data_IF_130902640700
#
_entry.id   IF_130902640700
#
_cell.length_a   1.000
_cell.length_b   1.000
_cell.length_c   1.000
_cell.angle_alpha   90.00
_cell.angle_beta   90.00
_cell.angle_gamma   90.00
#
_symmetry.space_group_name_H-M   'P 1'
#
loop_
_entity.id
_entity.type
_entity.pdbx_description
1 polymer ?
#
# COMPACT_ATOMS: atom_id res chain seq x y z
N UNK A 1 13.06 0.14 15.48
CA UNK A 1 11.71 -0.43 15.03
C UNK A 1 10.63 0.24 15.93
N UNK A 2 9.90 1.24 15.68
CA UNK A 2 9.18 1.95 16.91
C UNK A 2 7.43 1.48 16.42
N UNK A 3 6.72 0.93 16.96
CA UNK A 3 5.30 0.17 16.84
C UNK A 3 5.48 -1.08 17.67
N UNK A 4 3.88 -1.26 17.77
CA UNK A 4 3.31 -2.44 18.87
C UNK A 4 4.35 -3.58 19.12
N UNK A 5 4.80 -4.20 18.35
CA UNK A 5 5.57 -4.98 18.65
C UNK A 5 6.79 -4.72 19.46
N UNK A 6 7.47 -3.56 19.34
CA UNK A 6 8.32 -2.91 20.03
C UNK A 6 8.11 -3.01 21.54
N UNK A 7 6.63 -2.44 21.74
CA UNK A 7 5.76 -2.04 23.22
C UNK A 7 5.87 -3.29 23.65
N UNK A 8 5.55 -4.35 22.72
CA UNK A 8 5.17 -5.86 23.11
C UNK A 8 6.34 -6.30 24.01
N UNK A 9 7.79 -6.20 23.40
CA UNK A 9 8.89 -7.20 24.02
C UNK A 9 9.16 -6.37 24.88
N UNK A 10 9.40 -4.51 25.20
CA UNK A 10 9.62 -4.17 26.74
C UNK A 10 8.13 -4.31 27.57
N UNK A 11 7.15 -4.54 27.04
CA UNK A 11 6.07 -5.10 27.79
C UNK A 11 6.51 -6.27 28.71
N UNK A 12 7.25 -7.32 27.92
CA UNK A 12 7.64 -8.86 28.67
C UNK A 12 8.68 -8.43 28.95
N UNK A 13 9.82 -7.35 28.82
CA UNK A 13 10.96 -6.90 29.97
C UNK A 13 10.62 -6.43 31.44
N UNK A 14 9.37 -5.41 31.19
CA UNK A 14 9.11 -4.44 32.32
C UNK A 14 7.83 -5.92 33.18
N UNK A 15 7.78 -6.81 32.40
CA UNK A 15 6.64 -7.98 33.15
C UNK A 15 8.15 -8.87 34.03
N UNK A 16 8.74 -8.91 33.37
CA UNK A 16 9.63 -9.88 33.83
C UNK A 16 10.74 -8.95 35.14
N UNK A 17 11.35 -8.06 34.83
CA UNK A 17 12.13 -7.03 36.00
C UNK A 17 11.18 -7.34 36.88
N UNK A 18 9.94 -6.85 36.79
CA UNK A 18 8.68 -6.76 37.84
C UNK A 18 8.56 -8.15 39.13
N UNK A 19 9.06 -9.35 38.85
CA UNK A 19 9.06 -10.25 39.14
C UNK A 19 10.59 -10.41 39.71
N UNK A 20 11.59 -9.68 39.63
CA UNK A 20 12.35 -10.11 40.50
C UNK A 20 12.81 -9.65 41.58
N UNK A 21 13.47 -10.87 42.45
CA UNK A 21 13.23 -10.20 43.89
C UNK A 21 14.62 -9.12 44.11
N UNK A 22 13.99 -8.38 44.85
CA UNK A 22 15.09 -6.99 45.55
C UNK A 22 16.96 -7.69 46.56
N UNK A 23 17.42 -7.16 45.75
CA UNK A 23 18.81 -7.23 45.98
C UNK A 23 19.45 -6.51 46.84
N UNK A 24 20.20 -6.11 47.71
CA UNK A 24 20.92 -4.91 48.82
C UNK A 24 21.47 -4.72 47.72
N UNK A 25 22.42 -4.99 46.98
CA UNK A 25 23.67 -4.32 46.05
C UNK A 25 22.77 -4.35 44.47
N UNK A 26 22.56 -3.41 44.01
CA UNK A 26 22.26 -3.19 42.52
C UNK A 26 23.68 -3.72 42.00
N UNK A 27 24.13 -3.83 41.91
CA UNK A 27 25.84 -4.34 41.11
C UNK A 27 25.14 -5.60 41.06
N UNK A 28 24.35 -6.63 42.26
CA UNK A 28 24.14 -8.43 42.16
C UNK A 28 22.69 -8.25 41.13
N UNK A 29 22.07 -7.29 41.06
CA UNK A 29 20.69 -7.31 40.30
C UNK A 29 20.94 -8.14 39.16
N UNK A 30 19.80 -9.17 38.75
CA UNK A 30 20.08 -10.20 37.74
C UNK A 30 19.67 -9.18 36.39
N UNK A 31 20.76 -9.73 35.67
CA UNK A 31 20.31 -9.28 33.76
C UNK A 31 19.45 -9.75 33.18
N UNK A 32 18.77 -9.41 32.34
CA UNK A 32 17.08 -10.14 31.58
C UNK A 32 17.97 -9.87 30.27
N UNK A 33 17.90 -10.80 29.60
CA UNK A 33 18.38 -10.70 27.89
C UNK A 33 17.18 -11.37 27.35
N UNK A 34 16.26 -11.13 26.31
CA UNK A 34 14.98 -11.45 25.57
C UNK A 34 15.16 -12.09 23.82
N UNK A 35 15.07 -13.09 23.50
CA UNK A 35 15.30 -13.35 22.06
C UNK A 35 13.62 -13.77 21.78
N UNK A 36 13.07 -13.07 21.11
CA UNK A 36 11.74 -13.42 20.60
C UNK A 36 12.22 -14.52 19.42
N UNK A 37 11.32 -15.38 19.63
CA UNK A 37 11.23 -16.40 18.19
C UNK A 37 9.88 -16.06 17.56
N UNK A 38 8.66 -15.72 17.80
CA UNK A 38 7.81 -15.44 17.14
C UNK A 38 6.86 -13.95 18.05
N UNK A 39 6.44 -13.07 17.00
CA UNK A 39 5.22 -12.16 17.48
C UNK A 39 4.33 -12.38 16.43
N UNK A 40 3.12 -12.90 16.89
CA UNK A 40 1.85 -12.53 16.51
C UNK A 40 0.63 -11.40 16.74
N UNK A 41 0.43 -11.04 16.15
CA UNK A 41 -1.39 -10.41 16.35
C UNK A 41 -2.21 -11.53 17.15
N UNK A 42 -2.97 -10.82 18.31
CA UNK A 42 -3.88 -11.52 19.09
C UNK A 42 -5.05 -10.94 18.79
N UNK A 43 -6.19 -12.09 18.22
CA UNK A 43 -7.83 -11.86 18.24
C UNK A 43 -7.80 -11.37 16.58
N UNK A 44 -8.85 -10.46 16.05
CA UNK A 44 -8.72 -10.26 14.65
C UNK A 44 -7.61 -9.36 14.18
N UNK A 45 -6.91 -9.60 13.32
CA UNK A 45 -5.75 -9.08 12.62
C UNK A 45 -5.30 -7.70 14.18
N UNK A 46 -4.64 -8.63 15.16
CA UNK A 46 -4.52 -7.53 16.12
C UNK A 46 -5.37 -6.87 17.14
N UNK A 47 -6.75 -6.69 16.67
CA UNK A 47 -8.00 -6.49 17.76
C UNK A 47 -8.18 -7.27 19.10
N UNK A 48 -8.16 -6.93 20.09
CA UNK A 48 -8.71 -8.11 21.24
C UNK A 48 -9.88 -6.92 21.94
N UNK A 49 -10.40 -6.10 21.64
CA UNK A 49 -11.57 -5.48 22.24
C UNK A 49 -11.71 -4.07 22.73
N UNK A 50 -12.72 -2.99 22.86
CA UNK A 50 -13.00 -2.04 23.17
C UNK A 50 -12.74 -1.80 24.99
N UNK A 51 -11.48 -0.65 25.17
CA UNK A 51 -11.70 -0.56 26.38
C UNK A 51 -12.27 0.81 26.45
N UNK A 52 -13.10 0.84 27.94
CA UNK A 52 -14.06 1.58 28.25
C UNK A 52 -13.75 3.02 28.86
N UNK A 53 -12.27 3.08 29.47
CA UNK A 53 -11.99 4.45 29.63
C UNK A 53 -10.17 4.34 30.02
N UNK A 54 -9.71 5.19 29.63
CA UNK A 54 -10.27 6.25 27.97
C UNK A 54 -10.85 5.23 27.17
N UNK A 55 -12.21 5.54 26.26
CA UNK A 55 -12.64 4.82 25.44
C UNK A 55 -11.40 4.61 24.10
N UNK A 56 -12.05 3.10 23.66
CA UNK A 56 -11.05 3.06 22.46
C UNK A 56 -10.52 1.47 22.26
N UNK A 57 -9.44 1.40 21.29
CA UNK A 57 -9.09 -0.59 20.63
C UNK A 57 -8.41 -0.39 21.40
N UNK A 58 -8.52 -1.82 21.55
CA UNK A 58 -7.34 -2.72 22.88
C UNK A 58 -6.60 -3.64 21.46
N UNK A 59 -5.33 -3.37 21.54
CA UNK A 59 -4.93 -4.02 20.32
C UNK A 59 -3.56 -5.12 20.92
N UNK A 60 -4.04 -6.54 20.94
CA UNK A 60 -2.89 -7.66 20.87
C UNK A 60 -1.87 -7.92 20.56
N UNK A 61 -0.59 -8.18 21.23
CA UNK A 61 0.93 -9.26 20.56
C UNK A 61 1.01 -10.56 21.38
N UNK A 62 0.63 -11.78 20.74
CA UNK A 62 1.33 -12.84 21.38
C UNK A 62 3.07 -13.26 21.08
N UNK A 63 3.73 -12.91 22.20
CA UNK A 63 5.44 -13.21 21.98
C UNK A 63 5.52 -14.65 22.68
N UNK A 64 6.27 -15.35 21.29
CA UNK A 64 6.95 -16.76 22.17
C UNK A 64 8.26 -16.49 22.23
N UNK A 65 8.88 -16.31 23.11
CA UNK A 65 10.31 -15.71 23.54
C UNK A 65 10.82 -16.73 24.52
N UNK A 66 12.83 -16.72 24.43
CA UNK A 66 13.45 -17.11 24.97
C UNK A 66 14.34 -15.83 25.95
N UNK A 67 14.00 -16.20 27.45
CA UNK A 67 14.70 -14.99 28.39
C UNK A 67 15.70 -15.59 28.80
N UNK A 68 16.87 -14.87 28.41
CA UNK A 68 17.91 -15.45 29.31
C UNK A 68 18.30 -14.33 30.83
N UNK A 69 18.45 -15.20 31.87
CA UNK A 69 18.29 -14.31 33.35
C UNK A 69 19.92 -14.68 33.58
N UNK A 70 20.80 -14.05 33.94
CA UNK A 70 21.95 -13.76 34.46
C UNK A 70 21.70 -13.50 36.00
N UNK A 71 21.67 -14.53 36.53
CA UNK A 71 21.78 -13.97 37.88
C UNK A 71 23.04 -13.98 38.46
N UNK A 72 23.43 -13.14 39.51
CA UNK A 72 24.68 -13.05 39.97
C UNK A 72 24.66 -13.19 41.74
N UNK A 73 25.92 -13.04 42.14
CA UNK A 73 26.28 -13.12 44.01
C UNK A 73 27.19 -12.96 43.89
N UNK A 74 27.58 -12.31 44.92
CA UNK A 74 28.90 -11.60 45.63
C UNK A 74 30.21 -12.72 45.24
N UNK A 75 29.85 -13.89 45.73
CA UNK A 75 30.67 -14.95 46.25
C UNK A 75 30.14 -16.05 45.92
N UNK A 76 30.32 -17.31 45.73
CA UNK A 76 30.17 -18.63 45.23
C UNK A 76 29.28 -19.56 46.16
N UNK A 77 29.46 -19.31 47.40
CA UNK A 77 28.57 -19.45 47.89
C UNK A 77 27.06 -19.46 48.63
N UNK A 78 26.99 -17.90 47.72
CA UNK A 78 25.64 -17.30 48.03
C UNK A 78 25.18 -17.30 46.45
N UNK A 79 25.23 -18.50 45.38
CA UNK A 79 25.26 -18.12 44.39
C UNK A 79 23.90 -19.21 44.08
N UNK A 80 23.87 -20.50 44.83
CA UNK A 80 22.94 -21.19 44.88
C UNK A 80 21.55 -20.54 45.04
N UNK A 81 21.73 -19.75 46.70
CA UNK A 81 20.66 -19.10 47.03
C UNK A 81 19.86 -18.02 46.46
N UNK A 82 20.55 -17.56 45.50
CA UNK A 82 20.36 -16.57 44.47
C UNK A 82 19.67 -16.54 43.53
N UNK A 83 20.19 -18.04 42.90
CA UNK A 83 19.27 -18.66 41.87
C UNK A 83 18.00 -19.59 42.39
N UNK A 84 18.10 -19.94 43.87
CA UNK A 84 16.75 -20.28 44.15
C UNK A 84 15.78 -18.82 44.12
N UNK A 85 15.87 -18.10 44.54
CA UNK A 85 15.21 -16.69 44.73
C UNK A 85 14.61 -16.21 43.52
N UNK A 86 15.46 -16.09 42.57
CA UNK A 86 15.09 -15.94 41.12
C UNK A 86 14.27 -16.75 40.61
N UNK A 87 14.57 -17.89 41.04
CA UNK A 87 13.33 -19.36 40.36
C UNK A 87 11.78 -19.25 41.25
N UNK A 88 12.44 -19.31 42.37
CA UNK A 88 11.26 -19.37 43.02
C UNK A 88 9.94 -18.13 42.68
N UNK A 89 10.78 -16.68 42.48
CA UNK A 89 10.30 -15.57 41.89
C UNK A 89 9.40 -15.71 40.72
N UNK A 90 9.99 -16.31 39.86
CA UNK A 90 9.59 -16.38 38.34
C UNK A 90 8.69 -17.71 38.02
N UNK A 91 8.79 -19.19 38.73
CA UNK A 91 8.33 -20.12 38.30
C UNK A 91 7.27 -20.48 39.78
N UNK A 92 7.73 -19.73 40.84
CA UNK A 92 6.57 -19.87 42.01
C UNK A 92 5.57 -18.32 41.81
N UNK A 93 5.49 -17.73 41.15
CA UNK A 93 4.48 -16.79 41.09
C UNK A 93 3.27 -17.34 40.37
N UNK A 94 2.29 -16.94 41.81
CA UNK A 94 0.48 -17.14 40.90
C UNK A 94 0.47 -16.91 39.98
N UNK A 95 -0.59 -17.46 39.38
CA UNK A 95 -1.12 -17.91 37.64
C UNK A 95 -1.49 -16.36 37.55
N UNK A 96 -2.35 -15.97 38.19
CA UNK A 96 -3.34 -15.05 38.53
C UNK A 96 -2.35 -13.52 38.14
N UNK A 97 -1.25 -13.98 38.97
CA UNK A 97 -0.21 -12.65 39.00
C UNK A 97 0.43 -12.70 37.90
N UNK A 98 0.98 -13.48 37.44
CA UNK A 98 1.49 -13.91 36.31
C UNK A 98 0.68 -13.62 34.60
N UNK A 99 -0.34 -13.98 34.99
CA UNK A 99 -1.79 -13.55 33.70
C UNK A 99 -1.92 -11.63 33.92
N UNK A 100 -1.84 -11.28 34.94
CA UNK A 100 -2.33 -9.83 35.08
C UNK A 100 -1.02 -9.14 34.35
N UNK A 101 -0.07 -9.40 34.34
CA UNK A 101 1.08 -8.95 34.10
C UNK A 101 1.63 -9.43 32.24
N UNK A 102 0.47 -10.02 31.76
CA UNK A 102 0.42 -11.16 30.57
C UNK A 102 1.26 -12.21 30.34
N UNK A 103 2.10 -12.89 31.24
CA UNK A 103 2.45 -13.75 30.78
C UNK A 103 1.46 -14.97 30.88
N UNK A 104 1.26 -15.58 29.96
CA UNK A 104 0.34 -16.74 29.42
C UNK A 104 0.93 -17.89 30.10
N UNK A 105 2.19 -18.35 30.09
CA UNK A 105 3.83 -19.29 30.26
C UNK A 105 4.98 -19.02 30.03
N UNK A 106 5.50 -19.57 31.70
CA UNK A 106 6.75 -19.72 31.87
C UNK A 106 7.09 -20.82 32.26
N UNK A 107 7.90 -21.65 31.43
CA UNK A 107 9.04 -22.21 31.66
C UNK A 107 10.56 -22.64 31.97
N UNK A 108 11.66 -22.55 33.29
CA UNK A 108 12.43 -23.18 32.98
C UNK A 108 13.32 -24.22 31.81
N UNK A 109 13.68 -23.96 31.39
CA UNK A 109 13.98 -24.95 29.82
C UNK A 109 16.05 -25.01 30.16
N UNK A 110 16.98 -24.16 30.75
CA UNK A 110 17.76 -24.49 30.62
C UNK A 110 18.54 -24.26 31.80
N UNK A 111 19.62 -24.47 32.72
CA UNK A 111 20.05 -23.97 33.90
C UNK A 111 22.00 -24.30 33.47
N UNK A 112 22.55 -23.44 33.55
CA UNK A 112 23.75 -23.09 33.23
C UNK A 112 24.76 -23.56 33.97
N UNK A 113 25.90 -23.86 33.96
CA UNK A 113 27.11 -23.65 34.69
C UNK A 113 26.84 -22.34 35.16
N UNK A 114 27.85 -22.86 36.76
CA UNK A 114 28.17 -21.56 37.62
C UNK A 114 29.38 -21.03 37.07
N UNK A 115 29.73 -19.63 37.22
CA UNK A 115 30.51 -18.94 36.51
C UNK A 115 31.36 -18.21 37.61
N UNK A 116 32.62 -17.55 37.86
CA UNK A 116 33.16 -17.08 38.39
C UNK A 116 33.51 -15.62 37.48
N UNK A 117 33.09 -14.69 38.10
CA UNK A 117 33.97 -13.51 37.67
C UNK A 117 35.03 -12.60 38.39
N UNK A 118 35.32 -11.45 38.21
CA UNK A 118 36.41 -10.49 39.11
C UNK A 118 35.74 -10.18 40.01
N UNK A 119 36.64 -10.62 41.15
CA UNK A 119 36.60 -10.41 42.71
C UNK A 119 35.39 -10.88 43.26
N UNK A 120 36.03 -12.37 43.45
CA UNK A 120 34.95 -13.19 43.85
C UNK A 120 33.40 -13.93 43.69
N UNK A 121 33.18 -12.84 43.11
CA UNK A 121 31.99 -12.87 42.07
C UNK A 121 31.36 -13.78 41.21
N UNK A 122 30.10 -14.84 41.30
CA UNK A 122 29.70 -15.99 41.02
C UNK A 122 28.84 -15.08 40.20
N UNK A 123 28.27 -15.78 39.05
CA UNK A 123 26.91 -15.77 38.13
C UNK A 123 26.61 -17.37 37.80
N UNK A 124 24.88 -17.28 37.52
CA UNK A 124 24.29 -18.32 36.54
C UNK A 124 23.49 -18.32 35.60
N UNK A 125 23.91 -18.60 34.57
CA UNK A 125 22.81 -18.12 33.31
C UNK A 125 21.30 -19.17 33.42
N UNK A 126 19.92 -18.86 33.48
CA UNK A 126 18.67 -19.22 33.76
C UNK A 126 18.06 -19.18 32.55
N UNK A 127 17.76 -20.22 31.54
CA UNK A 127 17.29 -19.81 30.06
C UNK A 127 15.46 -20.12 30.50
N UNK A 128 14.76 -19.02 29.81
CA UNK A 128 13.20 -19.78 29.75
C UNK A 128 12.80 -19.75 28.67
N UNK A 129 11.72 -20.21 28.62
CA UNK A 129 10.82 -20.70 27.34
C UNK A 129 9.55 -19.51 28.34
N UNK A 130 8.97 -18.48 27.44
CA UNK A 130 8.12 -17.55 27.31
C UNK A 130 6.87 -17.61 26.85
N UNK A 131 6.02 -17.49 26.75
CA UNK A 131 4.68 -16.87 26.31
C UNK A 131 3.75 -16.20 27.02
N UNK A 132 3.71 -14.45 26.07
CA UNK A 132 3.82 -13.51 27.10
C UNK A 132 2.62 -12.97 25.45
N UNK A 133 1.69 -12.26 26.27
CA UNK A 133 0.61 -11.21 25.59
C UNK A 133 0.47 -10.22 25.75
N UNK A 134 0.48 -9.12 25.26
CA UNK A 134 0.52 -7.78 25.15
C UNK A 134 -0.42 -7.06 24.77
N UNK A 135 -1.67 -6.25 25.64
CA UNK A 135 -2.38 -5.79 25.72
C UNK A 135 -2.21 -4.00 25.47
N UNK A 136 -1.98 -3.08 23.95
CA UNK A 136 -1.78 -2.18 23.78
C UNK A 136 -3.38 -1.35 24.21
N UNK A 137 -3.22 -0.97 25.35
CA UNK A 137 -4.94 -0.08 25.74
C UNK A 137 -4.30 1.51 25.38
N UNK A 138 -5.78 1.92 25.20
CA UNK A 138 -5.70 3.48 24.34
C UNK A 138 -5.36 4.43 25.49
N UNK A 139 -4.26 5.46 25.75
CA UNK A 139 -4.13 6.31 26.42
C UNK A 139 -4.66 7.22 26.26
N UNK A 140 -5.47 7.97 25.29
CA UNK A 140 -6.60 9.01 25.19
C UNK A 140 -8.22 8.23 24.72
N UNK A 141 -8.93 9.05 25.00
CA UNK A 141 -10.63 8.40 24.55
C UNK A 141 -10.43 8.65 23.08
N UNK A 142 -10.79 7.91 22.43
CA UNK A 142 -10.60 7.46 20.71
C UNK A 142 -12.47 8.34 20.74
N UNK A 143 -13.06 9.20 19.98
CA UNK A 143 -14.02 9.42 19.81
C UNK A 143 -15.48 8.55 19.96
N UNK A 144 -16.57 9.21 20.36
CA UNK A 144 -17.45 8.41 20.02
C UNK A 144 -18.01 8.40 18.82
N UNK A 145 -18.24 7.26 18.10
CA UNK A 145 -18.83 6.46 16.99
C UNK A 145 -20.64 6.73 16.84
N UNK A 146 -20.92 8.00 16.30
CA UNK A 146 -21.98 8.11 16.50
C UNK A 146 -23.23 7.45 15.07
N UNK A 147 -22.65 6.32 14.23
CA UNK A 147 -23.42 5.70 13.98
C UNK A 147 -22.47 4.08 13.51
N UNK A 148 -23.64 3.37 14.23
CA UNK A 148 -23.58 2.16 14.00
C UNK A 148 -23.65 1.55 12.61
N UNK A 149 -22.76 1.43 11.49
CA UNK A 149 -23.24 0.65 10.45
C UNK A 149 -22.84 -0.60 10.45
N UNK A 150 -23.96 -1.15 9.92
CA UNK A 150 -24.42 -2.93 9.92
C UNK A 150 -23.22 -2.99 8.71
N UNK A 151 -22.15 -3.11 9.06
CA UNK A 151 -21.65 -3.18 7.98
C UNK A 151 -21.22 -5.08 7.88
N UNK A 152 -21.86 -5.70 7.00
CA UNK A 152 -21.98 -6.94 7.09
C UNK A 152 -21.17 -6.87 5.31
N UNK A 153 -19.73 -6.72 5.47
CA UNK A 153 -18.93 -6.79 4.65
C UNK A 153 -18.29 -8.23 4.19
N UNK A 154 -19.35 -8.72 3.35
CA UNK A 154 -18.57 -9.57 1.86
C UNK A 154 -18.21 -8.38 1.15
N UNK A 155 -16.78 -7.82 1.31
CA UNK A 155 -16.10 -6.73 -0.24
C UNK A 155 -14.85 -6.56 0.29
N UNK A 156 -14.02 -7.31 -0.58
CA UNK A 156 -12.49 -7.21 -0.50
C UNK A 156 -12.07 -5.31 -1.11
N UNK A 157 -12.46 -4.37 -0.17
CA UNK A 157 -11.69 -3.23 -0.59
C UNK A 157 -10.70 -3.35 -0.06
N UNK A 158 -9.40 -2.96 -0.89
CA UNK A 158 -7.88 -3.14 -0.53
C UNK A 158 -7.68 -1.15 -0.58
N UNK A 159 -6.98 -1.11 0.67
CA UNK A 159 -6.58 0.48 0.47
C UNK A 159 -5.70 0.83 -0.25
N UNK A 160 -6.11 2.29 -1.30
CA UNK A 160 -5.51 2.69 -2.42
C UNK A 160 -4.21 2.21 -2.04
N UNK A 161 -3.66 1.97 -3.51
CA UNK A 161 -2.56 1.72 -3.59
C UNK A 161 -2.26 2.13 -4.69
N UNK A 162 -0.90 2.73 -4.66
CA UNK A 162 0.35 3.11 -5.71
C UNK A 162 1.08 1.96 -6.57
N UNK A 163 0.91 1.96 -7.32
CA UNK A 163 1.20 1.34 -8.67
C UNK A 163 2.33 1.38 -9.20
N UNK A 164 2.42 2.93 -9.77
CA UNK A 164 3.50 3.35 -10.48
C UNK A 164 3.04 5.05 -10.45
N UNK A 165 4.73 5.42 -10.11
CA UNK A 165 4.66 6.46 -9.93
C UNK A 165 6.06 7.38 -10.39
N UNK A 166 6.01 7.47 -11.42
CA UNK A 166 7.27 8.01 -12.20
C UNK A 166 7.10 9.29 -13.05
N UNK A 167 8.27 10.02 -13.52
CA UNK A 167 8.74 10.25 -14.63
C UNK A 167 8.99 9.53 -15.54
N UNK A 168 8.82 10.35 -17.13
CA UNK A 168 9.58 9.27 -17.85
C UNK A 168 10.93 9.17 -18.34
N UNK A 169 11.45 8.25 -17.88
CA UNK A 169 13.30 8.19 -17.71
C UNK A 169 13.50 7.69 -18.96
N UNK A 170 14.90 7.43 -19.21
CA UNK A 170 15.34 6.26 -20.20
C UNK A 170 15.26 5.03 -20.39
N UNK A 171 14.53 4.39 -20.90
CA UNK A 171 13.78 2.65 -20.60
C UNK A 171 12.56 3.02 -20.15
N UNK A 172 11.98 4.32 -20.14
CA UNK A 172 10.26 4.29 -19.99
C UNK A 172 9.31 3.59 -20.92
N UNK A 173 10.16 3.65 -22.15
CA UNK A 173 9.00 3.03 -23.38
C UNK A 173 9.26 1.55 -23.45
N UNK A 174 10.02 0.90 -22.25
CA UNK A 174 9.85 -0.35 -22.42
C UNK A 174 8.88 -0.91 -21.07
N UNK A 175 8.43 -0.05 -20.64
CA UNK A 175 7.04 -0.29 -19.82
C UNK A 175 5.92 -0.31 -20.42
N UNK A 176 5.86 -0.41 -21.27
CA UNK A 176 4.79 -0.43 -22.60
C UNK A 176 4.78 -1.27 -23.94
N UNK A 177 3.43 -1.50 -24.41
CA UNK A 177 3.43 -2.48 -25.69
C UNK A 177 2.76 -0.89 -26.63
N UNK A 178 3.24 -0.98 -28.25
CA UNK A 178 2.92 0.11 -28.97
C UNK A 178 1.31 -0.83 -29.34
N UNK A 179 0.11 -0.19 -29.85
CA UNK A 179 -0.65 -0.81 -30.48
C UNK A 179 -1.59 0.31 -31.44
N UNK A 180 -1.97 -0.18 -32.41
CA UNK A 180 -2.92 0.72 -33.31
C UNK A 180 -3.97 0.02 -33.74
N UNK A 181 -5.00 0.94 -33.48
CA UNK A 181 -6.39 0.41 -33.92
C UNK A 181 -6.68 -0.40 -35.07
N UNK A 182 -7.10 -1.31 -35.30
CA UNK A 182 -7.75 -1.86 -37.02
C UNK A 182 -8.19 -0.73 -37.25
N UNK A 183 -9.13 -0.13 -37.12
CA UNK A 183 -9.75 0.97 -37.45
C UNK A 183 -9.12 2.10 -37.49
N UNK A 184 -7.64 2.62 -37.36
CA UNK A 184 -6.56 3.58 -37.66
C UNK A 184 -6.21 3.58 -39.29
N UNK A 185 -6.97 3.74 -40.32
CA UNK A 185 -5.93 2.97 -41.45
C UNK A 185 -5.25 3.92 -42.07
N UNK A 186 -4.85 5.57 -41.38
CA UNK A 186 -4.07 6.74 -42.20
C UNK A 186 -2.76 6.41 -41.22
N UNK A 187 -1.86 6.74 -42.16
CA UNK A 187 -0.40 7.16 -41.11
C UNK A 187 0.11 6.54 -40.09
N UNK A 188 -0.27 4.90 -40.47
CA UNK A 188 0.37 3.97 -39.36
C UNK A 188 1.15 3.61 -39.97
N UNK A 189 2.72 2.33 -39.08
CA UNK A 189 2.00 2.58 -37.54
C UNK A 189 2.37 3.81 -36.63
N UNK A 190 2.05 3.68 -35.63
CA UNK A 190 2.27 4.52 -34.69
C UNK A 190 4.11 4.33 -33.98
N UNK A 191 4.62 5.41 -34.24
CA UNK A 191 6.04 5.58 -34.46
C UNK A 191 6.35 6.44 -32.31
N UNK A 192 5.87 5.35 -32.04
CA UNK A 192 6.52 5.73 -29.82
C UNK A 192 7.92 6.09 -29.94
N UNK A 193 8.87 7.50 -29.66
CA UNK A 193 9.87 7.30 -29.14
C UNK A 193 9.92 8.18 -27.51
N UNK A 194 11.54 7.61 -27.46
CA UNK A 194 11.36 8.81 -26.08
C UNK A 194 12.70 9.57 -26.27
N UNK A 195 12.68 10.79 -25.79
CA UNK A 195 13.12 11.87 -26.20
C UNK A 195 13.76 12.16 -24.79
N UNK A 196 15.15 11.81 -24.65
CA UNK A 196 16.09 11.79 -23.54
C UNK A 196 16.56 13.33 -23.07
N UNK A 197 16.69 13.88 -24.16
CA UNK A 197 17.27 15.48 -23.66
C UNK A 197 16.14 15.93 -23.32
N UNK A 198 14.66 15.35 -23.30
CA UNK A 198 13.11 16.39 -22.81
C UNK A 198 12.75 15.61 -21.93
N UNK A 199 13.07 14.50 -21.41
CA UNK A 199 12.78 13.71 -20.32
C UNK A 199 10.61 12.94 -21.08
N UNK A 200 10.84 12.55 -22.14
CA UNK A 200 9.33 12.91 -22.65
C UNK A 200 9.06 11.32 -23.37
N UNK A 201 8.30 10.75 -23.46
CA UNK A 201 7.30 9.71 -24.48
C UNK A 201 6.99 10.87 -25.82
N UNK A 202 6.93 10.68 -26.81
CA UNK A 202 6.12 11.00 -27.87
C UNK A 202 6.01 10.33 -28.83
N UNK A 203 4.74 10.56 -29.45
CA UNK A 203 4.05 10.09 -30.59
C UNK A 203 4.92 10.91 -31.83
N UNK A 204 5.22 10.06 -32.92
CA UNK A 204 5.31 10.81 -34.06
C UNK A 204 4.94 10.66 -35.21
N UNK A 205 3.79 9.83 -35.50
CA UNK A 205 3.01 9.26 -36.24
C UNK A 205 1.49 9.90 -36.36
N UNK A 206 1.13 10.37 -37.50
CA UNK A 206 -0.07 10.94 -37.83
C UNK A 206 -1.71 10.03 -37.87
N UNK A 207 -1.24 8.65 -36.88
CA UNK A 207 -2.50 7.59 -36.93
C UNK A 207 -3.78 7.77 -36.57
N UNK A 208 -4.34 7.82 -37.43
CA UNK A 208 -5.99 7.58 -37.29
C UNK A 208 -6.81 7.21 -38.25
N UNK A 209 -8.23 7.21 -37.58
CA UNK A 209 -9.23 6.66 -38.31
C UNK A 209 -10.88 7.60 -37.86
N UNK A 210 -11.45 7.27 -38.52
CA UNK A 210 -12.89 7.55 -37.69
C UNK A 210 -13.34 8.76 -37.99
N UNK A 211 -13.56 9.75 -37.24
CA UNK A 211 -14.12 11.09 -36.85
C UNK A 211 -13.07 12.16 -35.79
N UNK A 212 -13.09 13.28 -36.82
CA UNK A 212 -12.41 14.22 -35.86
C UNK A 212 -13.19 15.05 -35.06
N UNK A 213 -14.38 14.79 -35.24
CA UNK A 213 -15.73 15.64 -34.73
C UNK A 213 -15.88 15.25 -33.14
N UNK A 214 -17.11 16.07 -32.57
CA UNK A 214 -17.15 15.31 -31.18
C UNK A 214 -17.76 14.67 -30.83
N UNK A 215 -17.82 13.16 -31.39
CA UNK A 215 -17.78 12.16 -31.25
C UNK A 215 -16.67 10.49 -30.98
N UNK A 216 -17.36 9.73 -30.70
CA UNK A 216 -16.54 8.66 -29.98
C UNK A 216 -15.95 7.97 -30.99
N UNK A 217 -16.04 7.97 -32.63
CA UNK A 217 -15.14 7.31 -33.35
C UNK A 217 -13.72 7.48 -33.62
N UNK A 218 -12.90 7.07 -32.27
CA UNK A 218 -11.56 7.30 -32.23
C UNK A 218 -10.60 5.79 -32.30
N UNK A 219 -10.53 5.48 -33.80
CA UNK A 219 -9.38 4.59 -33.79
C UNK A 219 -8.18 5.25 -34.15
N UNK A 220 -7.28 5.08 -33.06
CA UNK A 220 -5.89 6.22 -33.15
C UNK A 220 -5.09 5.06 -32.70
N UNK A 221 -3.47 5.27 -32.13
CA UNK A 221 -2.32 4.54 -31.94
C UNK A 221 -2.65 4.93 -30.22
N UNK A 222 -2.38 3.49 -29.65
CA UNK A 222 -2.55 3.88 -28.55
C UNK A 222 -0.76 2.82 -27.80
N UNK A 223 -0.39 3.30 -26.44
CA UNK A 223 0.79 2.90 -26.16
C UNK A 223 0.67 2.60 -24.53
N UNK A 224 0.40 1.08 -24.27
CA UNK A 224 -0.15 0.36 -22.99
C UNK A 224 0.47 0.03 -22.16
N UNK A 225 0.36 0.51 -20.62
CA UNK A 225 1.72 -0.38 -19.80
C UNK A 225 1.26 -2.01 -19.82
N UNK A 226 2.47 -2.57 -19.89
CA UNK A 226 2.89 -4.00 -19.78
C UNK A 226 2.42 -4.34 -18.38
N UNK A 227 1.95 -5.25 -17.95
CA UNK A 227 1.29 -6.03 -17.04
C UNK A 227 2.60 -6.67 -16.07
N UNK A 228 3.08 -6.75 -14.95
CA UNK A 228 4.14 -6.97 -14.45
C UNK A 228 4.08 -7.63 -12.80
N UNK A 229 4.58 -8.10 -12.24
CA UNK A 229 4.68 -7.84 -10.98
C UNK A 229 4.23 -6.69 -9.93
N UNK A 230 3.56 -6.15 -9.19
CA UNK A 230 3.32 -5.10 -8.70
C UNK A 230 2.43 -3.95 -10.16
N UNK A 231 2.30 -4.00 -11.07
CA UNK A 231 1.34 -3.92 -11.81
C UNK A 231 -0.03 -4.92 -12.45
N UNK A 232 -0.53 -5.06 -11.75
CA UNK A 232 -1.57 -5.68 -12.47
C UNK A 232 -2.56 -4.97 -13.56
N UNK A 233 -3.31 -5.18 -13.95
CA UNK A 233 -4.73 -4.88 -14.85
C UNK A 233 -5.39 -4.06 -13.78
N UNK A 234 -6.25 -3.25 -13.50
CA UNK A 234 -7.00 -2.74 -12.66
C UNK A 234 -8.24 -2.41 -12.71
N UNK A 235 -9.20 -2.34 -12.29
CA UNK A 235 -10.83 -2.23 -12.60
C UNK A 235 -11.14 -0.74 -11.81
N UNK A 236 -10.90 -0.56 -10.88
CA UNK A 236 -10.92 1.06 -9.69
C UNK A 236 -9.51 1.57 -9.34
N UNK A 237 -9.55 2.91 -9.81
CA UNK A 237 -7.89 3.39 -10.37
C UNK A 237 -8.26 4.95 -10.64
N UNK A 238 -7.16 5.72 -9.99
CA UNK A 238 -6.78 7.05 -10.02
C UNK A 238 -5.60 6.99 -11.36
N UNK A 239 -5.58 7.74 -12.38
CA UNK A 239 -4.77 7.84 -13.36
C UNK A 239 -4.22 8.53 -13.58
N UNK A 240 -2.99 9.28 -13.59
CA UNK A 240 -2.59 10.54 -13.98
C UNK A 240 -1.22 11.04 -14.88
N UNK A 241 -1.54 11.68 -15.59
CA UNK A 241 -0.59 11.71 -17.11
C UNK A 241 -0.62 13.09 -17.11
N UNK A 242 1.02 13.62 -17.48
CA UNK A 242 1.64 15.16 -17.50
C UNK A 242 1.52 14.87 -19.25
N UNK A 243 0.76 15.39 -20.07
CA UNK A 243 0.97 15.55 -21.27
C UNK A 243 0.93 17.15 -22.40
N UNK A 244 0.90 16.94 -23.20
CA UNK A 244 1.57 18.46 -24.49
C UNK A 244 1.48 17.80 -25.55
N UNK A 245 0.14 18.34 -26.04
CA UNK A 245 0.73 18.37 -27.86
C UNK A 245 1.11 20.02 -28.59
N UNK A 246 1.57 19.73 -29.29
CA UNK A 246 2.06 20.81 -30.65
C UNK A 246 1.47 21.18 -31.43
N UNK A 247 0.33 19.89 -32.02
CA UNK A 247 -0.40 19.78 -32.73
C UNK A 247 -1.83 20.12 -32.07
N UNK A 248 -2.83 20.14 -33.11
CA UNK A 248 -4.05 20.62 -32.69
C UNK A 248 -5.41 18.93 -32.33
N UNK A 249 -4.87 18.02 -32.77
CA UNK A 249 -5.53 16.81 -32.69
C UNK A 249 -5.27 15.92 -31.48
N UNK A 250 -6.17 14.81 -31.80
CA UNK A 250 -6.26 13.93 -30.17
C UNK A 250 -5.41 13.51 -29.82
N UNK A 251 -5.30 13.85 -28.46
CA UNK A 251 -4.49 13.31 -27.45
C UNK A 251 -5.07 13.22 -25.96
N UNK A 252 -4.85 11.78 -25.42
CA UNK A 252 -5.18 11.38 -23.97
C UNK A 252 -4.47 10.09 -23.43
N UNK A 253 -5.65 9.29 -23.24
CA UNK A 253 -5.28 8.01 -22.44
C UNK A 253 -6.63 7.26 -22.34
N UNK A 254 -5.93 5.66 -22.54
CA UNK A 254 -6.77 4.39 -22.61
C UNK A 254 -7.09 3.83 -21.11
N UNK A 255 -8.37 3.15 -20.85
CA UNK A 255 -8.07 2.23 -19.31
C UNK A 255 -9.32 1.66 -19.28
N UNK A 256 -9.68 0.72 -18.48
CA UNK A 256 -9.67 -0.78 -18.62
C UNK A 256 -9.53 -1.40 -19.94
N UNK A 257 -8.28 -1.10 -20.45
CA UNK A 257 -8.19 -2.33 -21.73
C UNK A 257 -7.97 -3.42 -21.48
N UNK A 258 -9.28 -4.18 -22.38
CA UNK A 258 -8.79 -6.03 -22.11
C UNK A 258 -8.58 -6.30 -23.63
N UNK A 259 -8.78 -5.80 -24.68
CA UNK A 259 -8.38 -5.64 -26.38
C UNK A 259 -8.40 -4.54 -26.65
N UNK A 260 -8.14 -5.03 -28.41
CA UNK A 260 -8.43 -3.37 -29.31
C UNK A 260 -9.86 -3.54 -29.43
N UNK A 261 -10.65 -4.36 -29.19
CA UNK A 261 -11.65 -4.05 -29.08
C UNK A 261 -12.72 -3.63 -28.39
N UNK A 262 -12.09 -3.57 -27.10
CA UNK A 262 -12.67 -3.37 -26.06
C UNK A 262 -11.89 -2.75 -24.68
N UNK A 263 -12.27 -1.24 -24.29
CA UNK A 263 -11.73 -0.24 -23.72
C UNK A 263 -12.19 0.86 -23.61
N UNK A 264 -11.88 1.45 -23.01
CA UNK A 264 -11.98 3.37 -22.42
C UNK A 264 -11.21 4.10 -22.82
N UNK A 265 -11.80 5.23 -23.40
CA UNK A 265 -11.08 6.27 -23.50
C UNK A 265 -10.87 7.63 -22.86
N UNK A 266 -10.23 8.46 -22.55
CA UNK A 266 -10.17 10.11 -22.28
C UNK A 266 -9.37 10.64 -24.18
N UNK A 267 -10.50 11.57 -24.21
CA UNK A 267 -9.35 12.19 -25.15
C UNK A 267 -9.96 13.46 -25.25
N UNK A 268 -9.08 14.92 -25.28
CA UNK A 268 -8.97 15.83 -26.12
C UNK A 268 -8.35 16.37 -26.98
N UNK A 269 -8.88 17.32 -28.50
CA UNK A 269 -8.64 18.04 -28.88
C UNK A 269 -9.25 19.64 -29.55
N UNK A 270 -7.96 19.81 -29.75
CA UNK A 270 -7.83 21.39 -29.71
C UNK A 270 -8.54 21.97 -30.95
N UNK A 271 -8.43 21.24 -32.24
CA UNK A 271 -8.79 21.89 -33.20
C UNK A 271 -10.47 21.49 -33.76
N UNK A 272 -10.53 20.40 -32.96
CA UNK A 272 -12.33 20.26 -32.78
C UNK A 272 -12.41 21.20 -31.36
N UNK A 273 -12.15 21.61 -30.92
CA UNK A 273 -12.63 21.93 -29.24
C UNK A 273 -13.14 21.51 -28.82
N UNK A 274 -13.24 19.97 -28.20
CA UNK A 274 -13.97 19.21 -27.34
C UNK A 274 -12.49 18.19 -26.54
N UNK A 275 -13.43 17.48 -25.57
CA UNK A 275 -13.25 16.49 -24.78
C UNK A 275 -13.70 16.12 -24.22
N UNK A 276 -13.80 14.03 -24.73
CA UNK A 276 -14.93 13.27 -24.18
C UNK A 276 -14.06 12.32 -23.75
N UNK A 277 -14.99 11.65 -23.53
CA UNK A 277 -15.24 9.93 -22.97
C UNK A 277 -15.56 9.43 -23.32
N UNK A 278 -15.10 8.15 -23.51
CA UNK A 278 -16.04 7.28 -24.59
C UNK A 278 -15.36 5.64 -24.73
N UNK A 279 -15.97 5.05 -25.25
CA UNK A 279 -15.83 3.37 -25.60
C UNK A 279 -15.77 2.78 -26.49
N UNK A 280 -15.24 1.69 -26.68
CA UNK A 280 -14.77 0.58 -27.89
C UNK A 280 -15.66 -0.76 -26.89
N UNK A 281 -16.66 -1.21 -27.78
CA UNK A 281 -17.36 -2.66 -27.19
C UNK A 281 -17.60 -3.45 -28.24
N UNK A 282 -16.76 -4.53 -28.37
CA UNK A 282 -17.55 -5.71 -29.30
C UNK A 282 -16.62 -5.29 -30.73
N UNK A 283 -15.23 -3.92 -30.78
CA UNK A 283 -14.85 -3.62 -32.24
C UNK A 283 -16.03 -2.11 -32.12
N UNK A 284 -16.81 -1.75 -31.97
CA UNK A 284 -17.68 -0.58 -32.24
C UNK A 284 -17.08 0.35 -30.78
N UNK A 285 -17.07 2.09 -31.64
CA UNK A 285 -17.00 3.26 -30.55
C UNK A 285 -18.10 3.57 -30.29
N UNK A 286 -18.71 3.90 -29.14
CA UNK A 286 -19.54 4.25 -28.61
C UNK A 286 -19.72 5.35 -27.44
N UNK A 287 -20.46 6.21 -27.26
CA UNK A 287 -20.72 7.09 -26.32
C UNK A 287 -21.01 6.41 -24.88
N UNK A 288 -20.29 6.78 -23.79
CA UNK A 288 -20.96 6.14 -22.45
C UNK A 288 -22.47 6.28 -22.10
N UNK A 289 -22.92 5.54 -21.44
CA UNK A 289 -24.53 5.33 -20.78
C UNK A 289 -24.78 6.45 -20.72
N UNK A 290 -24.23 7.18 -19.63
CA UNK A 290 -24.21 8.51 -19.15
C UNK A 290 -22.86 9.36 -20.26
N UNK A 291 -23.62 10.23 -21.02
CA UNK A 291 -21.91 10.75 -21.73
C UNK A 291 -21.37 11.37 -20.95
N UNK A 292 -19.88 11.79 -21.34
CA UNK A 292 -19.42 12.59 -20.67
C UNK A 292 -18.66 13.03 -22.43
N UNK A 293 -19.13 14.32 -22.47
CA UNK A 293 -18.84 15.03 -23.42
C UNK A 293 -19.14 16.41 -23.61
N UNK A 294 -17.90 17.24 -23.54
CA UNK A 294 -18.00 19.07 -23.58
C UNK A 294 -17.22 19.49 -25.24
N UNK A 295 -18.24 19.99 -25.99
CA UNK A 295 -17.89 20.24 -27.14
C UNK A 295 -17.76 21.54 -27.01
N UNK A 296 -17.14 22.51 -26.19
CA UNK A 296 -16.89 23.88 -25.72
C UNK A 296 -15.14 23.72 -25.42
N UNK A 297 -14.54 22.72 -25.24
CA UNK A 297 -13.63 22.83 -24.76
C UNK A 297 -12.37 21.83 -25.01
N UNK A 298 -11.80 22.55 -25.79
CA UNK A 298 -10.55 21.51 -26.04
C UNK A 298 -9.22 21.59 -25.00
N UNK A 299 -8.10 21.41 -25.53
CA UNK A 299 -6.58 21.92 -24.67
C UNK A 299 -5.84 22.55 -25.75
N UNK A 300 -5.41 23.66 -25.14
CA UNK A 300 -4.04 24.77 -25.31
C UNK A 300 -3.04 24.00 -26.32
N UNK A 301 -2.72 23.98 -27.62
CA UNK A 301 -1.60 23.64 -28.28
C UNK A 301 -0.63 24.71 -27.74
N UNK A 302 0.80 23.51 -27.33
CA UNK A 302 1.53 24.51 -26.55
C UNK A 302 1.95 24.09 -24.94
N UNK A 303 0.29 24.14 -24.76
CA UNK A 303 0.36 24.11 -23.25
C UNK A 303 0.87 22.78 -22.28
N UNK A 304 1.33 22.57 -21.01
CA UNK A 304 1.43 21.36 -20.50
C UNK A 304 0.20 21.12 -19.43
N UNK A 305 -0.50 19.46 -19.47
CA UNK A 305 -1.28 19.54 -18.90
C UNK A 305 -1.52 18.07 -18.14
N UNK A 306 -2.07 18.49 -16.70
CA UNK A 306 -2.17 17.13 -16.09
C UNK A 306 -3.59 16.98 -15.97
N UNK A 307 -3.70 15.49 -16.48
CA UNK A 307 -4.73 14.88 -16.45
C UNK A 307 -5.04 13.76 -15.67
N UNK A 308 -6.12 14.32 -14.90
CA UNK A 308 -6.65 12.60 -13.93
C UNK A 308 -7.99 12.17 -14.40
N UNK A 309 -8.28 10.89 -14.69
CA UNK A 309 -8.82 9.86 -14.57
C UNK A 309 -9.34 9.11 -13.59
N UNK A 310 -10.46 8.89 -12.89
CA UNK A 310 -10.88 8.16 -12.15
C UNK A 310 -11.96 7.62 -12.15
N UNK A 311 -11.36 6.41 -12.12
CA UNK A 311 -12.61 5.10 -12.41
C UNK A 311 -13.14 4.43 -10.81
N UNK A 312 -14.37 4.29 -10.66
CA UNK A 312 -14.65 4.01 -9.92
C UNK A 312 -16.38 2.90 -9.71
N UNK A 313 -16.20 1.65 -10.00
CA UNK A 313 -17.23 0.99 -10.09
C UNK A 313 -17.64 1.60 -11.86
N UNK A 314 -18.90 2.08 -12.18
CA UNK A 314 -19.30 2.51 -13.16
C UNK A 314 -19.05 3.74 -13.86
N UNK A 315 -18.46 4.32 -12.75
CA UNK A 315 -18.10 6.02 -12.77
C UNK A 315 -17.26 6.42 -13.11
N UNK A 316 -17.08 7.58 -14.18
CA UNK A 316 -15.73 7.93 -14.60
C UNK A 316 -15.47 9.27 -14.24
N UNK A 317 -14.39 9.71 -13.97
CA UNK A 317 -14.10 11.66 -13.82
C UNK A 317 -12.92 11.60 -14.23
N UNK A 318 -13.10 12.96 -14.70
CA UNK A 318 -11.88 13.70 -15.41
C UNK A 318 -11.85 14.90 -14.77
N UNK A 319 -10.76 15.29 -14.31
CA UNK A 319 -10.08 16.38 -14.05
C UNK A 319 -9.05 16.51 -15.06
N UNK A 320 -8.88 17.54 -15.33
CA UNK A 320 -7.91 18.35 -16.21
C UNK A 320 -7.04 19.94 -15.01
N UNK A 321 -6.03 20.14 -14.79
CA UNK A 321 -5.24 20.84 -14.48
C UNK A 321 -5.37 20.96 -12.65
N UNK A 322 -6.12 20.22 -12.24
CA UNK A 322 -6.97 20.04 -11.21
C UNK A 322 -8.24 20.23 -10.97
N UNK A 323 -9.02 20.88 -11.85
CA UNK A 323 -9.71 21.23 -12.19
C UNK A 323 -11.07 20.50 -13.11
N UNK A 324 -12.43 19.65 -12.22
CA UNK A 324 -13.30 19.09 -12.88
C UNK A 324 -13.90 19.35 -14.32
N UNK A 325 -13.81 18.48 -15.24
CA UNK A 325 -13.62 18.40 -16.40
C UNK A 325 -14.81 17.71 -16.85
N UNK A 326 -15.20 16.68 -16.51
CA UNK A 326 -16.15 15.54 -17.32
C UNK A 326 -16.57 14.52 -16.21
N UNK A 327 -18.15 14.11 -16.24
CA UNK A 327 -18.19 13.11 -15.74
C UNK A 327 -19.15 12.12 -16.27
N UNK A 328 -18.83 11.11 -16.50
CA UNK A 328 -19.65 9.88 -16.77
C UNK A 328 -20.06 8.79 -16.06
N UNK A 329 -21.19 7.68 -17.26
CA UNK A 329 -21.13 6.52 -16.44
C UNK A 329 -21.38 5.87 -17.05
N UNK A 330 -20.53 4.09 -17.15
CA UNK A 330 -20.73 3.25 -18.17
C UNK A 330 -20.37 1.44 -17.56
N UNK A 331 -21.36 0.79 -17.70
CA UNK A 331 -20.83 -0.69 -17.32
C UNK A 331 -20.75 -1.72 -18.10
N UNK A 332 -20.81 -1.26 -19.61
CA UNK A 332 -19.79 -2.18 -20.18
C UNK A 332 -18.92 -3.05 -20.33
N UNK A 333 -17.87 -2.55 -19.39
CA UNK A 333 -16.60 -3.31 -19.62
C UNK A 333 -16.52 -3.05 -17.97
N UNK A 334 -16.32 -4.50 -17.18
CA UNK A 334 -16.59 -4.33 -15.64
C UNK A 334 -15.87 -5.00 -14.80
N UNK A 335 -14.56 -5.72 -16.00
CA UNK A 335 -13.54 -6.37 -15.21
C UNK A 335 -12.56 -5.39 -15.68
N UNK A 336 -11.36 -5.47 -14.75
CA UNK A 336 -10.25 -5.23 -14.37
C UNK A 336 -9.21 -5.15 -15.92
N UNK A 337 -8.56 -3.86 -16.05
CA UNK A 337 -7.91 -3.60 -17.77
C UNK A 337 -6.34 -2.87 -17.24
N UNK A 338 -6.00 -2.97 -18.40
CA UNK A 338 -4.28 -2.42 -18.62
C UNK A 338 -5.25 -0.60 -18.83
N UNK A 339 -3.86 -0.47 -18.51
CA UNK A 339 -3.90 1.51 -18.95
C UNK A 339 -3.10 2.18 -19.82
N UNK A 340 -3.27 3.24 -20.51
CA UNK A 340 -1.86 3.98 -20.85
C UNK A 340 -2.38 4.96 -21.93
N UNK A 341 -1.57 5.45 -23.27
CA UNK A 341 -1.48 6.67 -23.57
C UNK A 341 -2.47 6.29 -24.93
N UNK A 342 -3.00 7.54 -25.46
CA UNK A 342 -3.49 7.44 -26.65
C UNK A 342 -3.18 8.77 -27.27
N UNK A 343 -3.02 8.74 -28.99
CA UNK A 343 -3.10 9.69 -29.97
C UNK A 343 -4.25 8.92 -30.73
N UNK A 344 -4.94 10.12 -31.46
CA UNK A 344 -5.75 10.27 -32.49
C UNK A 344 -5.48 11.10 -33.66
N UNK A 345 -4.60 10.95 -34.71
CA UNK A 345 -4.04 12.27 -35.49
C UNK A 345 -3.34 12.76 -35.10
N UNK A 346 -2.69 12.80 -34.26
CA UNK A 346 -1.61 14.07 -33.74
C UNK A 346 -0.17 13.34 -33.53
N UNK A 347 0.91 13.96 -34.56
CA UNK A 347 2.51 13.16 -34.38
C UNK A 347 3.00 14.32 -33.73
N UNK A 348 2.60 15.25 -32.50
CA UNK A 348 2.92 15.58 -31.52
C UNK A 348 2.84 16.02 -30.39
N UNK A 349 2.34 14.52 -30.20
CA UNK A 349 1.64 14.25 -28.77
C UNK A 349 3.00 13.60 -27.71
N UNK A 350 3.05 14.14 -27.02
CA UNK A 350 4.56 14.51 -25.63
C UNK A 350 3.65 13.98 -24.36
N UNK A 351 4.13 12.90 -23.84
CA UNK A 351 3.80 12.44 -21.91
C UNK A 351 5.34 12.27 -21.72
N UNK A 352 5.24 12.95 -20.31
CA UNK A 352 6.07 13.25 -19.36
C UNK A 352 5.93 12.61 -17.89
N UNK A 353 4.81 12.20 -17.36
CA UNK A 353 5.13 11.49 -16.31
C UNK A 353 3.58 10.80 -15.91
N UNK A 354 3.46 9.71 -15.42
CA UNK A 354 2.49 9.08 -15.01
C UNK A 354 2.31 8.23 -13.68
N UNK A 355 1.49 8.40 -13.38
CA UNK A 355 0.86 8.05 -11.95
C UNK A 355 -0.17 7.17 -12.12
N UNK A 356 -0.57 6.01 -11.64
CA UNK A 356 -1.55 4.99 -11.47
C UNK A 356 -1.56 4.64 -10.15
N UNK A 357 -2.45 4.71 -9.21
CA UNK A 357 -3.48 3.96 -8.21
C UNK A 357 -4.19 3.56 -8.47
N UNK A 358 -4.32 2.02 -7.90
CA UNK A 358 -5.65 1.44 -7.51
C UNK A 358 -6.11 1.64 -6.22
N UNK A 359 -7.53 1.57 -6.45
CA UNK A 359 -8.41 1.83 -5.10
C UNK A 359 -9.32 0.79 -5.08
#
# INVERSE_FOLDING_TARGET
MAGIDGDAISGLFNALDSLMPPVPDPALRPVVSLGPASIKATGVGGFVGINQEPRGDVFGRRLDATALVTVRAANAGELSAAVTSVTQALMGAERTSLRERGILRITLDQVGPDASGPGDRAHRDLTFRIIYEFLKRPQQASGVIQEVPLNIRLSQTRAPQTLLKSPFVAGSLNWFEAVDDPGATRSRPGRWQYNASEGRIEQRSNVWGGSSGPDPNKPGAYLLLRTREGLPPVQDFVLKVNLRSEDDDGIGLVFRWQGVDNFYFFLMHSGGNYRLVGKKVAGQFANLSTPALDAGHGYQVGANHEVEVTARGPSFHVRIDGVPALAGRDESLPAAGRVGLLSHGNNRAFFRAIELVQL
#
